data_IF_139966917484
#
_entry.id   IF_139966917484
#
_cell.length_a   1.000
_cell.length_b   1.000
_cell.length_c   1.000
_cell.angle_alpha   90.00
_cell.angle_beta   90.00
_cell.angle_gamma   90.00
#
_symmetry.space_group_name_H-M   'P 1'
#
loop_
_entity.id
_entity.type
_entity.pdbx_description
1 polymer ?
#
# COMPACT_ATOMS: atom_id res chain seq x y z
N UNK A 1 1.46 -0.21 -23.10
CA UNK A 1 1.14 -0.16 -21.59
C UNK A 1 1.10 0.89 -20.31
N UNK A 2 0.61 1.87 -20.39
CA UNK A 2 0.51 3.08 -19.55
C UNK A 2 0.85 2.35 -18.11
N UNK A 3 2.52 2.17 -17.85
CA UNK A 3 2.29 1.99 -15.98
C UNK A 3 2.38 2.79 -15.36
N UNK A 4 2.14 4.52 -15.58
CA UNK A 4 1.55 5.10 -14.46
C UNK A 4 0.22 5.39 -13.93
N UNK A 5 -0.62 4.71 -14.70
CA UNK A 5 -2.31 4.66 -15.12
C UNK A 5 -2.31 3.27 -14.77
N UNK A 6 -2.03 2.22 -15.08
CA UNK A 6 -1.92 0.98 -14.64
C UNK A 6 -1.84 0.82 -13.28
N UNK A 7 -0.97 1.45 -12.08
CA UNK A 7 -0.65 1.03 -10.93
C UNK A 7 -1.57 2.20 -9.80
N UNK A 8 -2.03 3.31 -10.68
CA UNK A 8 -2.35 4.45 -9.93
C UNK A 8 -1.08 5.08 -9.32
N UNK A 9 -0.05 5.23 -9.97
CA UNK A 9 1.39 5.55 -9.32
C UNK A 9 1.12 7.46 -8.70
N UNK A 10 0.07 8.18 -9.66
CA UNK A 10 -0.53 9.63 -8.82
C UNK A 10 -1.09 9.51 -7.28
N UNK A 11 -1.70 8.29 -7.16
CA UNK A 11 -2.01 7.96 -5.86
C UNK A 11 -0.92 7.40 -4.98
N UNK A 12 -0.42 6.39 -5.50
CA UNK A 12 0.49 5.65 -4.68
C UNK A 12 2.00 6.74 -3.94
N UNK A 13 2.23 7.49 -4.93
CA UNK A 13 3.57 8.34 -4.86
C UNK A 13 2.76 9.89 -4.06
N UNK A 14 1.68 10.55 -4.08
CA UNK A 14 0.88 10.98 -3.15
C UNK A 14 0.72 10.14 -1.51
N UNK A 15 0.62 9.13 -1.76
CA UNK A 15 0.16 8.58 -0.51
C UNK A 15 1.80 7.90 0.24
N UNK A 16 2.87 7.97 -0.47
CA UNK A 16 4.17 7.67 -0.04
C UNK A 16 5.16 9.18 0.66
N UNK A 17 4.38 9.84 0.61
CA UNK A 17 4.32 11.00 1.24
C UNK A 17 4.37 11.33 2.76
N UNK A 18 3.43 10.23 3.01
CA UNK A 18 3.20 9.48 4.78
C UNK A 18 4.56 8.68 5.11
N UNK A 19 4.46 7.69 4.12
CA UNK A 19 5.73 7.19 4.54
C UNK A 19 7.59 8.23 4.54
N UNK A 20 7.37 8.60 3.68
CA UNK A 20 8.76 10.08 3.97
C UNK A 20 8.79 10.61 5.15
N UNK A 21 7.29 11.07 5.68
CA UNK A 21 7.00 12.08 7.36
C UNK A 21 7.33 10.97 8.01
N UNK A 22 6.70 9.69 8.26
CA UNK A 22 8.02 8.57 9.41
C UNK A 22 9.14 8.31 8.85
N UNK A 23 10.25 8.31 7.70
CA UNK A 23 10.84 8.45 7.59
C UNK A 23 11.84 9.31 8.40
N UNK A 24 11.15 10.85 8.45
CA UNK A 24 11.89 11.84 9.41
C UNK A 24 11.27 12.48 10.39
N UNK A 25 10.12 11.63 10.97
CA UNK A 25 9.93 11.49 12.22
C UNK A 25 11.19 10.27 13.03
N UNK A 26 11.78 9.53 12.47
CA UNK A 26 12.53 8.60 13.17
C UNK A 26 14.01 9.70 13.88
N UNK A 27 14.42 10.60 12.95
CA UNK A 27 15.34 11.63 13.48
C UNK A 27 15.06 12.48 14.77
N UNK A 28 13.39 12.17 15.13
CA UNK A 28 12.72 13.03 16.34
C UNK A 28 12.56 12.03 16.90
N UNK A 29 13.21 11.00 17.17
CA UNK A 29 13.13 10.00 18.09
C UNK A 29 14.80 9.67 18.27
N UNK A 30 15.33 10.22 17.99
CA UNK A 30 16.94 10.61 18.27
C UNK A 30 17.89 9.53 17.47
N UNK A 31 17.23 8.99 16.43
CA UNK A 31 17.99 7.53 15.56
C UNK A 31 18.29 8.13 14.12
N UNK A 32 19.58 8.05 13.65
CA UNK A 32 19.60 7.97 12.57
C UNK A 32 19.59 7.35 11.48
N UNK A 33 18.33 6.82 10.80
CA UNK A 33 17.95 5.87 9.81
C UNK A 33 19.12 5.52 9.21
N UNK A 34 19.48 4.37 8.37
CA UNK A 34 20.30 4.30 7.41
C UNK A 34 19.10 4.49 6.73
N UNK A 35 20.45 5.22 5.05
CA UNK A 35 19.68 5.79 3.48
C UNK A 35 18.69 4.36 3.13
N UNK A 36 19.61 3.63 2.94
CA UNK A 36 19.61 2.32 2.56
C UNK A 36 18.03 1.56 2.95
N UNK A 37 17.68 1.15 4.08
CA UNK A 37 16.75 0.72 5.02
C UNK A 37 15.81 1.80 4.73
N UNK A 38 16.06 3.15 4.99
CA UNK A 38 14.66 3.94 4.51
C UNK A 38 14.42 3.93 3.06
N UNK A 39 15.19 4.02 2.19
CA UNK A 39 14.52 3.92 0.56
C UNK A 39 13.82 2.48 0.35
N UNK A 40 14.51 1.36 1.01
CA UNK A 40 13.71 -0.02 1.17
C UNK A 40 12.54 -0.17 1.55
N UNK A 41 12.26 0.28 2.85
CA UNK A 41 11.12 0.79 3.57
C UNK A 41 9.75 1.69 2.32
N UNK A 42 10.51 2.87 1.86
CA UNK A 42 9.57 3.67 1.00
C UNK A 42 9.00 2.42 -0.83
N UNK A 43 9.78 1.46 -0.66
CA UNK A 43 9.96 0.90 -2.20
C UNK A 43 9.15 -0.30 -1.76
N UNK A 44 8.76 -0.50 -0.53
CA UNK A 44 8.17 -1.65 0.14
C UNK A 44 6.91 -1.39 0.15
N UNK A 45 6.36 0.04 0.35
CA UNK A 45 5.15 0.72 0.58
C UNK A 45 4.67 0.83 -1.03
N UNK A 46 5.58 1.62 -2.09
CA UNK A 46 5.00 1.75 -2.55
C UNK A 46 4.46 0.57 -3.77
N UNK A 47 5.26 -0.60 -3.31
CA UNK A 47 5.11 -1.93 -4.18
C UNK A 47 3.65 -2.57 -3.74
N UNK A 48 3.57 -2.72 -2.51
CA UNK A 48 2.08 -2.85 -1.71
C UNK A 48 0.93 -1.99 -2.22
N UNK A 49 1.20 -0.56 -2.51
CA UNK A 49 0.14 0.20 -3.12
C UNK A 49 -0.46 0.22 -4.43
N UNK A 50 1.13 -0.36 -5.51
CA UNK A 50 0.92 -0.78 -6.69
C UNK A 50 -0.08 -1.85 -7.00
N UNK A 51 0.59 -2.77 -6.23
CA UNK A 51 -0.44 -4.17 -6.46
C UNK A 51 -2.16 -3.58 -5.72
N UNK A 52 -2.28 -3.05 -4.69
CA UNK A 52 -3.46 -2.79 -3.76
C UNK A 52 -4.66 -2.24 -4.95
N UNK A 53 -3.66 -0.79 -5.83
CA UNK A 53 -4.88 -0.04 -6.56
C UNK A 53 -5.20 -0.84 -7.79
N UNK A 54 -4.05 -1.11 -8.36
CA UNK A 54 -3.99 -1.65 -9.81
C UNK A 54 -5.42 -3.10 -9.43
N UNK A 55 -5.10 -3.89 -8.31
CA UNK A 55 -5.85 -5.15 -7.75
C UNK A 55 -7.53 -4.68 -7.52
N UNK A 56 -7.44 -2.92 -7.18
CA UNK A 56 -8.84 -2.60 -7.00
C UNK A 56 -9.80 -2.31 -7.99
N UNK A 57 -8.95 -1.68 -9.21
CA UNK A 57 -9.78 -1.30 -10.41
C UNK A 57 -9.81 -2.50 -11.54
N UNK A 58 -8.47 -3.39 -11.01
CA UNK A 58 -9.63 -4.76 -11.83
C UNK A 58 -10.62 -5.29 -11.22
N UNK A 59 -11.04 -5.50 -10.27
CA UNK A 59 -12.36 -5.81 -9.67
C UNK A 59 -13.01 -4.89 -9.19
N UNK A 60 -12.95 -3.73 -9.57
CA UNK A 60 -14.39 -2.57 -9.91
C UNK A 60 -14.95 -2.68 -11.42
N UNK A 61 -13.85 -2.94 -12.14
CA UNK A 61 -14.58 -3.58 -13.61
C UNK A 61 -14.94 -4.94 -13.76
N UNK A 62 -14.63 -5.84 -12.88
CA UNK A 62 -15.12 -7.07 -12.88
C UNK A 62 -16.65 -7.27 -12.42
N UNK A 63 -16.92 -6.27 -11.32
CA UNK A 63 -18.26 -6.30 -10.77
C UNK A 63 -18.67 -5.43 -10.84
N UNK A 64 -18.28 -3.69 -11.04
CA UNK A 64 -19.03 -2.73 -11.36
C UNK A 64 -19.52 -1.96 -13.18
N UNK A 65 -18.57 -2.76 -14.00
CA UNK A 65 -18.46 -2.08 -15.56
C UNK A 65 -17.75 -1.09 -14.74
N UNK A 66 -17.03 -0.89 -13.79
CA UNK A 66 -16.39 1.02 -13.75
C UNK A 66 -15.60 1.22 -15.20
N UNK A 67 -15.13 2.22 -15.72
CA UNK A 67 -14.79 2.94 -16.72
C UNK A 67 -13.27 3.54 -16.03
N UNK A 68 -12.25 2.15 -15.75
CA UNK A 68 -10.69 2.36 -14.71
C UNK A 68 -9.96 1.91 -16.62
N UNK A 69 -8.54 2.29 -16.05
CA UNK A 69 -7.81 2.10 -17.28
C UNK A 69 -7.43 0.70 -17.20
N UNK A 70 -7.53 -0.35 -16.53
CA UNK A 70 -7.32 -1.84 -16.65
C UNK A 70 -9.02 -2.29 -17.56
N UNK A 71 -10.13 -1.83 -17.01
CA UNK A 71 -11.37 -1.94 -17.82
C UNK A 71 -11.07 -1.93 -19.29
N UNK A 72 -10.42 -0.51 -19.69
CA UNK A 72 -10.24 0.04 -20.76
C UNK A 72 -9.20 -1.13 -21.57
N UNK A 73 -8.13 -1.46 -20.71
CA UNK A 73 -7.07 -2.82 -21.60
C UNK A 73 -7.58 -3.91 -21.76
N UNK A 74 -9.18 -4.59 -21.14
CA UNK A 74 -9.86 -5.69 -21.06
C UNK A 74 -10.70 -5.45 -22.31
N UNK A 75 -11.76 -4.31 -22.74
CA UNK A 75 -12.23 -3.73 -23.83
C UNK A 75 -11.36 -4.02 -25.07
N UNK A 76 -10.13 -3.63 -24.84
CA UNK A 76 -9.03 -3.47 -26.12
C UNK A 76 -8.78 -4.70 -26.30
N UNK A 77 -8.96 -6.05 -25.64
CA UNK A 77 -9.11 -7.18 -25.96
C UNK A 77 -7.45 -8.28 -25.13
N UNK A 78 -6.76 -7.03 -24.21
CA UNK A 78 -5.70 -7.81 -23.59
C UNK A 78 -6.36 -8.50 -22.70
N UNK A 79 -5.67 -9.88 -22.45
CA UNK A 79 -6.03 -10.99 -21.61
C UNK A 79 -6.07 -11.23 -20.40
N UNK A 80 -6.77 -11.42 -20.19
CA UNK A 80 -7.69 -10.72 -18.50
C UNK A 80 -6.35 -11.62 -17.20
N UNK A 81 -5.54 -12.52 -17.69
CA UNK A 81 -4.94 -13.50 -17.44
C UNK A 81 -3.46 -13.06 -16.95
N UNK A 82 -2.97 -12.21 -17.93
CA UNK A 82 -1.39 -11.12 -18.59
C UNK A 82 -2.18 -10.09 -17.00
N UNK A 83 -3.37 -9.43 -17.16
CA UNK A 83 -3.53 -8.12 -16.45
C UNK A 83 -3.50 -8.60 -14.70
N UNK A 84 -3.87 -9.08 -14.28
CA UNK A 84 -3.79 -10.05 -13.30
C UNK A 84 -2.61 -10.82 -12.56
N UNK A 85 -1.58 -11.41 -13.61
CA UNK A 85 -0.17 -11.46 -13.79
C UNK A 85 0.50 -10.18 -13.05
N UNK A 86 0.04 -8.94 -13.96
CA UNK A 86 0.77 -8.18 -14.15
C UNK A 86 0.16 -7.18 -12.64
N UNK A 87 -1.01 -7.20 -11.67
CA UNK A 87 -1.29 -6.78 -10.91
C UNK A 87 -0.68 -7.76 -9.64
N UNK A 88 -0.34 -8.70 -9.84
CA UNK A 88 0.53 -9.11 -8.34
C UNK A 88 1.62 -9.30 -8.92
N UNK A 89 2.12 -8.48 -9.95
CA UNK A 89 3.81 -8.52 -10.23
C UNK A 89 4.64 -7.53 -9.40
N UNK A 90 4.02 -6.51 -8.67
CA UNK A 90 4.80 -6.07 -7.62
C UNK A 90 4.83 -6.35 -6.09
N UNK A 91 3.54 -7.38 -5.95
CA UNK A 91 3.92 -8.18 -4.53
C UNK A 91 5.27 -9.34 -5.07
N UNK A 92 5.36 -10.42 -5.99
CA UNK A 92 6.47 -10.77 -6.10
C UNK A 92 7.86 -10.03 -6.50
N UNK A 93 7.73 -9.04 -6.52
CA UNK A 93 8.79 -7.84 -5.88
C UNK A 93 9.32 -7.54 -4.93
N UNK A 94 7.83 -7.76 -4.02
CA UNK A 94 8.15 -7.60 -2.70
C UNK A 94 8.65 -8.70 -2.12
N UNK A 95 8.32 -9.84 -2.25
CA UNK A 95 9.10 -10.84 -2.03
C UNK A 95 10.64 -10.98 -1.97
N UNK A 96 11.12 -10.86 -2.98
CA UNK A 96 12.82 -10.39 -3.54
C UNK A 96 13.09 -9.21 -2.38
N UNK A 97 12.74 -8.60 -1.25
CA UNK A 97 12.82 -7.66 -0.27
C UNK A 97 13.09 -8.23 0.83
N UNK A 98 12.43 -9.47 1.38
CA UNK A 98 12.05 -10.01 2.24
C UNK A 98 13.05 -10.17 3.22
N UNK A 99 14.21 -10.62 2.89
CA UNK A 99 15.79 -11.13 2.85
C UNK A 99 15.99 -9.64 3.70
N UNK A 100 16.08 -9.14 3.49
CA UNK A 100 16.00 -7.62 4.12
C UNK A 100 15.06 -6.64 4.96
N UNK A 101 13.85 -7.35 5.10
CA UNK A 101 12.86 -6.75 6.27
C UNK A 101 13.24 -7.48 7.26
N UNK A 102 12.92 -6.62 8.56
CA UNK A 102 12.14 -7.04 9.92
C UNK A 102 10.86 -7.93 10.18
N UNK A 103 10.75 -8.07 11.41
CA UNK A 103 9.26 -8.77 11.84
C UNK A 103 8.37 -7.42 11.19
N UNK A 104 7.83 -6.26 11.12
CA UNK A 104 7.15 -5.39 11.00
C UNK A 104 6.77 -5.48 9.70
N UNK A 105 7.68 -6.02 8.48
CA UNK A 105 7.18 -6.75 7.12
C UNK A 105 5.60 -7.09 7.13
N UNK A 106 5.21 -7.74 8.51
CA UNK A 106 3.79 -8.56 8.84
C UNK A 106 2.53 -6.93 8.81
N UNK A 107 3.20 -6.18 8.83
CA UNK A 107 2.47 -5.02 8.38
C UNK A 107 2.02 -4.51 7.05
N UNK A 108 2.96 -5.15 6.23
CA UNK A 108 2.72 -4.54 4.94
C UNK A 108 1.06 -5.97 4.53
N UNK A 109 1.94 -7.06 5.35
CA UNK A 109 0.74 -8.61 4.74
C UNK A 109 -0.45 -7.80 5.18
N UNK A 110 -0.72 -7.51 6.36
CA UNK A 110 -1.80 -6.79 6.89
C UNK A 110 -2.19 -6.22 5.94
N UNK A 111 -1.89 -4.58 5.76
CA UNK A 111 -2.22 -4.57 4.70
C UNK A 111 -3.04 -4.61 3.21
N UNK A 112 -2.27 -5.51 2.79
CA UNK A 112 -2.37 -6.61 1.56
C UNK A 112 -3.73 -7.26 1.91
N UNK A 113 -4.25 -7.52 3.25
CA UNK A 113 -5.24 -8.32 3.73
C UNK A 113 -6.40 -7.37 3.87
N UNK A 114 -5.81 -6.79 4.25
CA UNK A 114 -7.20 -5.31 4.51
C UNK A 114 -7.78 -5.26 3.50
N UNK A 115 -7.00 -4.62 2.24
CA UNK A 115 -7.27 -3.95 1.21
C UNK A 115 -7.81 -4.74 0.10
N UNK A 116 -7.38 -6.04 0.56
CA UNK A 116 -8.32 -7.60 0.27
C UNK A 116 -9.72 -7.47 0.33
N UNK A 117 -9.92 -7.31 1.99
CA UNK A 117 -11.04 -7.23 2.21
C UNK A 117 -11.75 -6.08 1.91
N UNK A 118 -11.20 -5.25 1.51
CA UNK A 118 -11.89 -3.91 1.33
C UNK A 118 -12.72 -3.62 -0.62
N UNK A 119 -11.58 -4.59 -1.53
CA UNK A 119 -11.96 -4.55 -2.86
C UNK A 119 -12.60 -5.56 -3.19
N UNK A 120 -12.27 -7.11 -2.63
CA UNK A 120 -12.50 -7.92 -3.08
C UNK A 120 -13.90 -8.62 -3.30
N UNK A 121 -14.35 -9.29 -4.49
CA UNK A 121 -15.98 -9.62 -4.94
C UNK A 121 -16.58 -10.41 -3.71
N UNK A 122 -16.38 -11.12 -2.93
CA UNK A 122 -16.86 -11.86 -1.84
C UNK A 122 -17.27 -10.76 -0.54
N UNK A 123 -16.21 -9.83 -0.37
CA UNK A 123 -16.71 -9.32 1.31
C UNK A 123 -16.69 -7.83 0.79
N UNK A 124 -15.86 -7.21 -0.09
CA UNK A 124 -16.10 -5.87 -0.57
C UNK A 124 -16.57 -4.98 0.17
N UNK A 125 -16.36 -4.75 2.14
CA UNK A 125 -16.23 -3.61 2.90
C UNK A 125 -16.48 -2.37 2.56
N UNK A 126 -15.60 -1.79 1.32
CA UNK A 126 -15.90 -0.20 0.41
C UNK A 126 -17.33 0.27 0.27
N UNK A 127 -18.34 -0.67 0.44
CA UNK A 127 -19.75 -0.78 -0.18
C UNK A 127 -20.29 0.10 1.35
N UNK A 128 -19.68 -0.60 2.63
CA UNK A 128 -19.94 -0.26 3.91
C UNK A 128 -19.27 1.17 4.24
N UNK A 129 -20.22 2.33 4.17
CA UNK A 129 -19.23 3.54 4.89
C UNK A 129 -18.34 3.89 5.73
N UNK A 130 -18.93 3.44 7.04
CA UNK A 130 -17.99 2.68 8.21
C UNK A 130 -16.95 2.26 7.95
N UNK A 131 -16.67 0.84 7.68
CA UNK A 131 -15.37 0.37 7.05
C UNK A 131 -15.17 0.95 5.71
N UNK A 132 -14.94 1.07 5.05
CA UNK A 132 -14.80 2.53 4.27
C UNK A 132 -13.55 3.40 4.79
N UNK A 133 -14.18 4.20 5.96
CA UNK A 133 -13.49 5.10 6.37
C UNK A 133 -12.60 4.43 7.11
N UNK A 134 -12.97 3.19 8.30
CA UNK A 134 -11.89 2.36 8.98
C UNK A 134 -10.26 2.16 7.93
N UNK A 135 -10.81 1.08 7.30
CA UNK A 135 -10.09 0.46 6.13
C UNK A 135 -9.21 1.63 5.88
N UNK A 136 -9.75 2.70 5.08
CA UNK A 136 -8.78 3.99 4.57
C UNK A 136 -7.84 4.40 5.23
N UNK A 137 -8.42 4.94 6.85
CA UNK A 137 -7.31 5.43 7.74
C UNK A 137 -6.26 4.55 8.06
N UNK A 138 -6.98 3.19 8.37
CA UNK A 138 -6.06 2.11 9.12
C UNK A 138 -4.47 1.89 7.50
N UNK A 139 -5.11 2.01 5.94
CA UNK A 139 -4.62 1.14 5.39
C UNK A 139 -3.41 1.97 4.67
N UNK A 140 -3.94 3.54 3.98
CA UNK A 140 -3.87 4.73 3.25
C UNK A 140 -3.37 5.44 5.10
N UNK A 141 -2.87 5.42 5.91
CA UNK A 141 -2.98 6.17 7.06
C UNK A 141 -1.62 5.84 7.96
N UNK A 142 -2.43 5.34 8.74
CA UNK A 142 -1.30 4.41 9.79
C UNK A 142 -0.53 3.70 9.28
N UNK A 143 -1.29 2.61 8.76
CA UNK A 143 0.17 1.56 8.21
C UNK A 143 1.07 2.24 7.47
N UNK A 144 0.82 3.34 6.89
CA UNK A 144 1.99 3.72 5.84
C UNK A 144 2.76 4.52 6.60
N UNK A 145 2.09 5.03 7.51
CA UNK A 145 3.11 5.89 8.83
C UNK A 145 4.14 4.43 10.14
N UNK A 146 3.60 3.70 10.16
CA UNK A 146 3.86 2.98 11.35
C UNK A 146 4.81 1.78 11.00
N UNK A 147 4.52 1.61 9.57
CA UNK A 147 5.26 0.52 8.80
C UNK A 147 7.24 1.50 8.93
N UNK A 148 7.63 2.23 8.37
CA UNK A 148 8.66 2.48 7.56
C UNK A 148 9.26 3.07 9.17
N UNK A 149 8.54 3.57 10.13
CA UNK A 149 8.80 3.77 11.50
C UNK A 149 9.24 2.71 12.75
N UNK A 150 8.44 1.74 12.02
CA UNK A 150 8.64 0.64 12.99
C UNK A 150 9.76 -0.29 12.01
N UNK A 151 9.93 -0.32 10.94
CA UNK A 151 10.96 -1.02 10.16
C UNK A 151 12.54 -0.32 10.51
N UNK A 152 12.51 1.01 10.65
CA UNK A 152 13.55 1.42 11.06
C UNK A 152 14.25 1.39 12.74
N UNK A 153 13.14 2.17 13.32
CA UNK A 153 13.51 2.37 15.04
C UNK A 153 13.23 0.69 15.95
N UNK A 154 12.61 0.44 15.25
CA UNK A 154 12.57 -1.28 16.01
C UNK A 154 11.48 -0.87 17.08
N UNK A 155 11.17 0.06 17.83
CA UNK A 155 10.26 0.81 18.74
C UNK A 155 9.21 0.95 18.61
N UNK A 156 8.53 1.24 19.81
CA UNK A 156 7.46 1.83 20.14
C UNK A 156 7.37 3.00 21.40
N UNK A 157 7.88 4.56 20.95
CA UNK A 157 8.52 5.30 22.02
C UNK A 157 7.19 6.17 21.65
N UNK A 158 7.34 7.36 22.18
CA UNK A 158 6.72 8.77 22.38
C UNK A 158 6.17 9.00 20.68
N UNK A 159 7.15 9.32 19.75
CA UNK A 159 6.85 9.54 18.70
C UNK A 159 6.07 9.04 18.07
N UNK A 160 6.42 7.51 17.99
CA UNK A 160 5.46 6.44 17.09
C UNK A 160 3.93 6.97 17.44
N UNK A 161 3.46 6.95 19.08
CA UNK A 161 2.20 6.94 19.12
C UNK A 161 1.18 8.61 18.86
N UNK A 162 2.51 9.44 19.35
CA UNK A 162 1.82 10.87 18.36
C UNK A 162 1.42 10.93 17.35
N UNK A 163 2.26 10.39 16.76
CA UNK A 163 1.99 10.45 14.79
C UNK A 163 1.34 9.27 14.08
N UNK A 164 1.23 8.30 15.38
CA UNK A 164 -0.04 6.86 15.01
C UNK A 164 -1.14 7.33 14.86
N UNK A 165 -1.73 8.15 16.17
CA UNK A 165 -3.01 9.10 16.45
C UNK A 165 -3.22 10.33 15.23
N UNK A 166 -1.75 10.56 15.01
CA UNK A 166 -2.04 11.64 13.79
C UNK A 166 -2.95 11.02 12.68
N UNK A 167 -1.52 9.73 12.30
CA UNK A 167 -2.37 9.17 10.94
C UNK A 167 -3.39 8.26 10.94
N UNK A 168 -4.26 7.74 11.85
CA UNK A 168 -5.18 7.22 12.27
C UNK A 168 -6.75 7.57 11.46
N UNK A 169 -6.47 9.53 12.11
CA UNK A 169 -7.65 10.04 12.19
C UNK A 169 -7.74 10.89 10.27
#
# INVERSE_FOLDING_TARGET
MDVFNFYRLDFSIRNLGIGVISVFSVLASGQMPSLFYAFLALVQILLIQMHSFSMNHYFDYKVWKEKNYIGKLIENGFQERKILFLTLLPLLILVLTLPFSNKYVLLLFLYVILFFLYQSPQFRLKKHYLWSIILNSVCLGWILYAYPYLFLTGSFDLVFFTFSVIFLF
#
